data_IF_888118793865
#
_entry.id   IF_888118793865
#
_cell.length_a   1.000
_cell.length_b   1.000
_cell.length_c   1.000
_cell.angle_alpha   90.00
_cell.angle_beta   90.00
_cell.angle_gamma   90.00
#
_symmetry.space_group_name_H-M   'P 1'
#
loop_
_entity.id
_entity.type
_entity.pdbx_description
1 polymer ?
#
# COMPACT_ATOMS: atom_id res chain seq x y z
N UNK A 1 42.05 8.47 -3.59
CA UNK A 1 41.41 8.82 -4.23
C UNK A 1 40.16 9.35 -3.87
N UNK A 2 39.55 11.11 -3.64
CA UNK A 2 38.81 12.05 -3.29
C UNK A 2 37.01 11.62 -2.75
N UNK A 3 36.83 10.28 -3.62
CA UNK A 3 35.60 9.99 -3.40
C UNK A 3 35.37 8.60 -2.85
N UNK A 4 34.47 8.17 -1.73
CA UNK A 4 34.11 7.28 -1.03
C UNK A 4 33.18 6.39 -2.33
N UNK A 5 33.15 5.49 -3.13
CA UNK A 5 32.21 4.69 -4.01
C UNK A 5 31.01 4.25 -2.36
N UNK A 6 31.15 4.16 -1.46
CA UNK A 6 30.02 3.41 -0.24
C UNK A 6 29.02 4.75 -0.19
N UNK A 7 29.70 6.30 0.22
CA UNK A 7 29.01 6.68 0.21
C UNK A 7 28.03 7.04 -0.96
N UNK A 8 28.18 7.47 -2.41
CA UNK A 8 27.26 7.13 -3.43
C UNK A 8 26.15 6.03 -3.76
N UNK A 9 26.60 5.14 -2.99
CA UNK A 9 25.56 4.03 -3.18
C UNK A 9 24.80 3.90 -2.32
N UNK A 10 24.56 4.40 -0.68
CA UNK A 10 24.06 5.04 -0.01
C UNK A 10 23.04 5.62 -0.61
N UNK A 11 21.89 5.53 0.26
CA UNK A 11 20.51 6.48 -0.25
C UNK A 11 20.06 6.26 -1.98
N UNK A 12 20.30 5.50 -2.68
CA UNK A 12 19.83 5.03 -3.85
C UNK A 12 18.61 4.12 -3.41
N UNK A 13 17.46 4.09 -4.51
CA UNK A 13 16.38 3.45 -4.15
C UNK A 13 16.04 2.66 -5.39
N UNK A 14 15.50 1.72 -5.03
CA UNK A 14 15.19 0.19 -6.00
C UNK A 14 14.37 -0.20 -6.07
N UNK A 15 13.73 -0.49 -7.53
CA UNK A 15 12.46 -0.54 -7.26
C UNK A 15 12.13 -1.77 -8.08
N UNK A 16 11.24 -2.88 -7.41
CA UNK A 16 11.61 -4.23 -7.26
C UNK A 16 9.92 -4.44 -7.67
N UNK A 17 9.46 -5.80 -8.05
CA UNK A 17 8.47 -5.97 -8.71
C UNK A 17 8.19 -7.18 -6.65
N UNK A 18 6.99 -7.16 -6.18
CA UNK A 18 6.95 -8.11 -5.00
C UNK A 18 6.57 -9.82 -5.07
N UNK A 19 6.30 -10.09 -6.48
CA UNK A 19 6.49 -11.30 -7.03
C UNK A 19 7.81 -11.51 -6.92
N UNK A 20 8.72 -11.28 -7.45
CA UNK A 20 9.82 -11.27 -7.64
C UNK A 20 10.83 -11.79 -5.83
N UNK A 21 10.18 -10.95 -5.58
CA UNK A 21 10.83 -10.83 -3.83
C UNK A 21 10.31 -12.34 -3.28
N UNK A 22 9.24 -13.02 -3.66
CA UNK A 22 7.67 -13.70 -2.75
C UNK A 22 8.30 -14.93 -3.33
N UNK A 23 8.81 -14.82 -4.82
CA UNK A 23 8.22 -16.05 -5.89
C UNK A 23 6.64 -16.43 -5.78
N UNK A 24 6.27 -15.25 -6.29
CA UNK A 24 4.31 -15.07 -5.51
C UNK A 24 3.82 -14.36 -7.15
N UNK A 25 3.25 -15.07 -8.12
CA UNK A 25 2.83 -14.06 -9.41
C UNK A 25 1.48 -13.59 -8.95
N UNK A 26 0.80 -13.85 -7.68
CA UNK A 26 -0.49 -13.25 -7.48
C UNK A 26 -0.29 -11.65 -6.97
N UNK A 27 0.96 -11.39 -6.42
CA UNK A 27 1.86 -10.10 -6.16
C UNK A 27 2.38 -9.42 -7.42
N UNK A 28 2.33 -9.82 -8.49
CA UNK A 28 2.75 -9.22 -9.47
C UNK A 28 2.68 -7.99 -10.26
N UNK A 29 1.54 -7.25 -9.40
CA UNK A 29 1.14 -6.14 -9.87
C UNK A 29 1.50 -5.20 -8.02
N UNK A 30 2.22 -5.48 -7.98
CA UNK A 30 2.39 -4.71 -6.13
C UNK A 30 4.19 -4.25 -6.46
N UNK A 31 4.78 -2.84 -6.54
CA UNK A 31 6.03 -2.71 -7.21
C UNK A 31 6.18 -2.57 -5.22
N UNK A 32 7.87 -2.64 -4.72
CA UNK A 32 8.53 -2.37 -3.67
C UNK A 32 9.38 -1.40 -4.08
N UNK A 33 10.05 -0.12 -3.12
CA UNK A 33 10.65 0.45 -3.29
C UNK A 33 11.77 0.25 -1.93
N UNK A 34 12.88 0.24 -2.41
CA UNK A 34 14.01 0.01 -1.10
C UNK A 34 15.14 0.92 -0.79
N UNK A 35 15.28 1.25 -0.58
CA UNK A 35 16.79 2.01 0.33
C UNK A 35 17.63 1.55 0.77
N UNK A 36 18.66 1.96 -0.14
CA UNK A 36 20.49 1.27 0.38
C UNK A 36 20.64 2.01 1.77
N UNK A 37 20.28 1.35 3.19
CA UNK A 37 21.22 2.25 4.26
C UNK A 37 22.60 2.10 4.21
N UNK A 38 22.94 0.73 4.07
CA UNK A 38 24.82 0.04 4.47
C UNK A 38 25.32 -0.84 3.80
N UNK A 39 26.10 -0.66 2.97
CA UNK A 39 26.94 -1.52 2.07
C UNK A 39 28.03 -2.58 3.26
N UNK A 40 28.20 -3.47 2.92
CA UNK A 40 28.73 -4.37 3.68
C UNK A 40 29.80 -5.21 3.02
N UNK A 41 31.36 -4.79 2.36
CA UNK A 41 31.76 -5.04 1.86
C UNK A 41 31.29 -4.98 0.32
N UNK A 42 30.76 -6.20 -0.18
CA UNK A 42 30.17 -6.12 -1.75
C UNK A 42 28.28 -6.16 -1.72
N UNK A 43 27.87 -6.53 -0.52
CA UNK A 43 26.61 -6.83 -0.24
C UNK A 43 26.07 -5.27 0.60
N UNK A 44 24.51 -4.92 -0.76
CA UNK A 44 24.02 -3.69 -0.07
C UNK A 44 22.94 -4.30 0.90
N UNK A 45 22.82 -3.65 2.15
CA UNK A 45 21.21 -3.69 3.14
C UNK A 45 20.66 -2.85 2.76
N UNK A 46 19.21 -3.02 2.52
CA UNK A 46 18.07 -2.21 1.89
C UNK A 46 16.86 -2.22 2.85
N UNK A 47 16.10 -1.03 3.39
CA UNK A 47 15.41 -0.87 4.22
C UNK A 47 13.88 -0.60 3.03
N UNK A 48 12.92 -0.54 3.68
CA UNK A 48 11.46 -0.11 3.25
C UNK A 48 11.40 0.75 2.45
N UNK A 49 11.27 1.65 1.74
CA UNK A 49 11.05 3.16 1.22
C UNK A 49 9.55 3.06 0.94
N UNK A 50 8.99 2.57 -0.05
CA UNK A 50 7.33 2.71 -0.19
C UNK A 50 6.91 1.59 -0.73
N UNK A 51 5.24 1.58 -1.27
CA UNK A 51 4.70 0.08 -1.87
C UNK A 51 3.76 0.95 -2.97
N UNK A 52 3.78 0.78 -4.08
CA UNK A 52 3.20 1.25 -5.15
C UNK A 52 2.15 -0.16 -5.72
N UNK A 53 1.10 0.70 -6.32
CA UNK A 53 0.29 -0.41 -7.34
C UNK A 53 0.93 -0.29 -8.59
N UNK A 54 1.16 -1.13 -9.45
CA UNK A 54 1.13 -1.32 -10.73
C UNK A 54 0.13 -0.15 -11.75
N UNK A 55 0.28 0.36 -12.71
CA UNK A 55 -0.35 1.48 -13.38
C UNK A 55 -1.37 0.76 -14.47
N UNK A 56 -0.94 -0.62 -14.97
CA UNK A 56 -2.20 -1.40 -15.30
C UNK A 56 -2.81 -1.88 -14.05
N UNK A 57 -3.18 -2.27 -13.22
CA UNK A 57 -3.56 -2.94 -11.99
C UNK A 57 -4.53 -1.94 -12.09
N UNK A 58 -4.23 -0.26 -11.71
CA UNK A 58 -4.49 0.79 -10.76
C UNK A 58 -5.81 0.99 -11.71
N UNK A 59 -5.34 1.39 -13.13
CA UNK A 59 -6.36 1.34 -13.91
C UNK A 59 -7.43 0.24 -14.72
N UNK A 60 -7.04 -0.81 -14.26
CA UNK A 60 -7.87 -1.85 -14.65
C UNK A 60 -9.28 -1.92 -13.44
N UNK A 61 -9.09 -1.47 -12.25
CA UNK A 61 -9.76 -0.99 -11.43
C UNK A 61 -10.45 0.15 -11.77
N UNK A 62 -10.28 1.04 -12.37
CA UNK A 62 -11.04 2.27 -12.33
C UNK A 62 -12.16 1.36 -13.73
N UNK A 63 -12.91 1.27 -13.19
CA UNK A 63 -14.01 1.46 -14.15
C UNK A 63 -15.61 2.50 -14.32
N UNK A 64 -16.22 2.65 -15.10
CA UNK A 64 -17.47 2.78 -15.24
C UNK A 64 -18.29 2.04 -14.16
N UNK A 65 -20.02 3.33 -14.00
CA UNK A 65 -21.01 2.59 -13.46
C UNK A 65 -21.00 2.30 -11.90
N UNK A 66 -19.89 2.34 -11.10
CA UNK A 66 -19.52 1.89 -9.94
C UNK A 66 -18.84 3.98 -9.08
N UNK A 67 -18.58 3.99 -8.30
CA UNK A 67 -18.80 4.87 -7.19
C UNK A 67 -17.13 4.54 -6.56
N UNK A 68 -15.65 5.31 -6.67
CA UNK A 68 -14.51 5.13 -6.66
C UNK A 68 -14.56 5.92 -4.90
N UNK A 69 -13.99 5.25 -4.06
CA UNK A 69 -13.64 5.84 -2.80
C UNK A 69 -12.61 5.83 -2.27
N UNK A 70 -11.89 6.85 -2.12
CA UNK A 70 -10.36 6.88 -2.32
C UNK A 70 -10.18 7.18 -0.45
N UNK A 71 -9.10 7.03 0.28
CA UNK A 71 -9.32 7.15 1.22
C UNK A 71 -7.64 7.78 1.80
N UNK A 72 -6.59 8.85 2.66
CA UNK A 72 -5.71 8.40 2.95
C UNK A 72 -5.14 9.08 4.53
N UNK A 73 -4.21 8.45 5.29
CA UNK A 73 -4.13 8.94 6.63
C UNK A 73 -2.20 9.04 6.94
N UNK A 74 -2.00 9.73 7.08
CA UNK A 74 -0.16 10.07 7.93
C UNK A 74 -0.35 9.54 9.57
N UNK A 75 0.26 8.27 9.59
CA UNK A 75 0.33 7.30 10.57
C UNK A 75 1.51 8.05 11.13
N UNK A 76 2.59 7.91 12.07
CA UNK A 76 3.37 7.24 13.08
C UNK A 76 3.23 6.40 13.68
N UNK A 77 4.42 4.79 12.98
CA UNK A 77 4.47 3.96 13.65
C UNK A 77 5.39 4.20 14.95
N UNK A 78 5.36 3.19 16.08
CA UNK A 78 5.63 2.69 16.98
C UNK A 78 7.31 3.05 16.99
N UNK A 79 7.62 2.74 15.72
CA UNK A 79 9.58 3.07 15.77
C UNK A 79 10.07 4.30 14.70
N UNK A 80 9.08 5.43 14.85
CA UNK A 80 9.28 6.29 14.90
C UNK A 80 8.87 7.15 13.52
N UNK A 81 8.53 6.14 12.68
CA UNK A 81 8.56 6.48 11.25
C UNK A 81 7.39 7.06 11.18
N UNK A 82 7.13 7.60 9.82
CA UNK A 82 5.81 8.47 9.10
C UNK A 82 5.80 8.55 8.14
N UNK A 83 4.53 7.17 7.94
CA UNK A 83 3.80 6.53 6.36
C UNK A 83 2.79 7.23 6.49
N UNK A 84 2.71 7.49 5.30
CA UNK A 84 1.27 8.48 4.24
C UNK A 84 1.02 6.78 3.86
N UNK A 85 -0.63 6.46 4.29
CA UNK A 85 -0.67 5.08 3.37
C UNK A 85 -2.79 5.62 3.19
N UNK A 86 -2.49 5.05 1.66
CA UNK A 86 -3.63 5.24 0.52
C UNK A 86 -4.52 3.92 0.50
N UNK A 87 -5.94 4.21 1.01
CA UNK A 87 -6.85 2.78 0.19
C UNK A 87 -8.00 3.64 -0.81
N UNK A 88 -8.00 2.77 -1.60
CA UNK A 88 -8.83 2.52 -2.81
C UNK A 88 -9.68 1.48 -2.49
N UNK A 89 -11.14 1.59 -2.64
CA UNK A 89 -12.28 0.84 -3.11
C UNK A 89 -13.17 1.38 -3.68
N UNK A 90 -14.14 0.58 -4.19
CA UNK A 90 -14.86 0.36 -5.58
C UNK A 90 -16.62 -0.21 -4.94
N UNK A 91 -17.34 0.28 -5.45
CA UNK A 91 -18.68 -0.52 -4.88
C UNK A 91 -18.61 -1.36 -5.72
N UNK A 92 -19.35 -2.81 -5.14
CA UNK A 92 -19.80 -3.59 -6.23
C UNK A 92 -21.21 -3.97 -6.27
N UNK A 93 -21.61 -4.36 -7.48
CA UNK A 93 -22.77 -4.55 -7.58
C UNK A 93 -22.95 -6.19 -7.07
N UNK A 94 -24.28 -6.07 -6.58
CA UNK A 94 -25.25 -7.42 -5.82
C UNK A 94 -25.04 -7.78 -6.69
N UNK A 95 -25.84 -9.64 -6.56
CA UNK A 95 -25.77 -10.73 -7.70
C UNK A 95 -26.91 -10.70 -7.98
N UNK A 96 -28.14 -9.99 -7.22
CA UNK A 96 -29.63 -9.99 -7.57
C UNK A 96 -30.22 -8.38 -7.93
N UNK A 97 -29.32 -7.36 -8.21
CA UNK A 97 -28.97 -5.78 -8.72
C UNK A 97 -29.55 -5.70 -9.70
N UNK A 98 -30.75 -5.46 -10.44
CA UNK A 98 -31.64 -5.24 -11.75
C UNK A 98 -30.75 -4.19 -12.13
N UNK A 99 -30.30 -3.16 -11.00
CA UNK A 99 -29.94 -1.93 -11.93
C UNK A 99 -28.37 -2.20 -12.44
N UNK A 100 -28.06 -1.21 -13.86
CA UNK A 100 -26.60 -1.60 -13.85
C UNK A 100 -25.36 -0.73 -13.26
N UNK A 101 -25.94 0.01 -13.16
CA UNK A 101 -24.64 0.91 -11.82
C UNK A 101 -25.30 0.84 -10.23
N UNK A 102 -24.20 1.04 -9.92
CA UNK A 102 -24.06 0.52 -8.08
C UNK A 102 -23.03 1.89 -7.68
N UNK A 103 -23.99 2.82 -7.55
CA UNK A 103 -23.75 4.68 -7.11
C UNK A 103 -23.92 4.50 -5.76
N UNK A 104 -22.43 4.83 -4.49
CA UNK A 104 -22.92 5.33 -3.54
C UNK A 104 -23.24 6.71 -3.23
N UNK A 105 -24.35 6.53 -2.13
CA UNK A 105 -24.84 7.92 -1.82
C UNK A 105 -23.53 9.19 -0.96
N UNK A 106 -23.16 10.71 -1.33
CA UNK A 106 -22.57 11.08 -0.76
C UNK A 106 -22.50 10.46 1.01
N UNK A 107 -23.39 10.75 1.68
CA UNK A 107 -23.68 10.18 2.90
C UNK A 107 -22.75 9.10 3.45
N UNK A 108 -23.24 7.94 1.96
CA UNK A 108 -22.21 6.90 2.82
C UNK A 108 -20.49 7.06 2.78
N UNK A 109 -20.78 7.67 1.59
CA UNK A 109 -19.24 7.70 0.92
C UNK A 109 -18.47 8.23 2.13
N UNK A 110 -18.79 9.30 2.80
CA UNK A 110 -18.22 10.00 4.13
C UNK A 110 -18.58 8.91 5.18
N UNK A 111 -18.97 8.14 5.15
CA UNK A 111 -19.22 7.25 6.43
C UNK A 111 -17.82 6.08 5.96
N UNK A 112 -18.37 5.36 4.96
CA UNK A 112 -17.19 4.58 4.71
C UNK A 112 -15.27 4.80 5.05
N UNK A 113 -15.02 6.32 4.17
CA UNK A 113 -14.20 6.66 4.49
C UNK A 113 -13.54 7.46 6.13
N UNK A 114 -14.26 7.71 6.96
CA UNK A 114 -14.48 7.58 8.34
C UNK A 114 -14.21 6.37 8.80
N UNK A 115 -14.46 5.37 8.45
CA UNK A 115 -14.08 3.99 8.44
C UNK A 115 -13.28 3.53 8.49
N UNK A 116 -12.86 3.90 7.14
CA UNK A 116 -11.41 3.36 6.29
C UNK A 116 -10.16 4.03 7.59
N UNK A 117 -10.15 5.08 7.26
CA UNK A 117 -9.15 5.91 8.00
C UNK A 117 -9.05 5.54 9.56
N UNK A 118 -10.39 4.96 9.77
CA UNK A 118 -10.21 4.96 11.87
C UNK A 118 -9.37 3.17 11.89
N UNK A 119 -9.77 2.42 10.53
CA UNK A 119 -8.65 1.36 10.74
C UNK A 119 -7.76 1.52 10.54
N UNK A 120 -7.60 2.11 9.74
CA UNK A 120 -5.77 2.53 8.97
C UNK A 120 -5.10 3.21 10.09
N UNK A 121 -5.26 4.21 10.89
CA UNK A 121 -4.60 4.48 12.44
C UNK A 121 -4.67 3.53 13.41
N UNK A 122 -5.79 2.85 13.57
CA UNK A 122 -5.61 1.62 14.53
C UNK A 122 -4.55 0.56 13.74
N UNK A 123 -4.52 0.13 12.89
CA UNK A 123 -3.48 -1.22 12.74
C UNK A 123 -2.32 -0.68 12.65
N UNK A 124 -1.85 0.49 11.51
CA UNK A 124 -0.29 1.00 11.63
C UNK A 124 -0.26 1.64 12.58
N UNK A 125 -0.66 2.93 13.73
CA UNK A 125 0.01 2.75 14.62
C UNK A 125 0.03 2.28 16.38
N UNK A 126 -0.17 0.86 16.21
CA UNK A 126 0.09 0.05 17.05
C UNK A 126 1.23 -0.89 16.14
N UNK A 127 1.87 -0.49 15.17
CA UNK A 127 2.87 -1.56 15.03
C UNK A 127 4.02 -0.90 14.31
N UNK A 128 5.49 -1.54 14.53
CA UNK A 128 6.67 -1.10 13.78
C UNK A 128 6.58 -1.48 12.11
N UNK A 129 7.83 -0.67 11.68
CA UNK A 129 7.40 -0.59 9.96
C UNK A 129 7.46 -1.80 9.60
N UNK A 130 8.24 -2.96 10.16
CA UNK A 130 8.16 -4.20 9.35
C UNK A 130 7.31 -4.93 9.73
N UNK A 131 6.59 -4.76 11.30
CA UNK A 131 5.22 -5.83 10.96
C UNK A 131 4.35 -5.01 10.15
N UNK A 132 4.18 -3.86 10.06
CA UNK A 132 3.33 -2.95 8.95
C UNK A 132 3.48 -3.78 7.66
N UNK A 133 4.73 -3.86 7.16
CA UNK A 133 5.43 -4.73 6.03
C UNK A 133 4.41 -5.67 5.65
N UNK A 134 4.95 -6.78 6.57
CA UNK A 134 3.80 -8.41 6.85
C UNK A 134 2.58 -8.11 6.53
N UNK A 135 1.61 -6.95 7.20
CA UNK A 135 0.11 -6.76 7.11
C UNK A 135 -0.15 -6.40 5.45
N UNK A 136 0.92 -5.39 4.96
CA UNK A 136 1.07 -5.27 3.32
C UNK A 136 0.74 -6.50 2.55
N UNK A 137 1.39 -7.21 2.46
CA UNK A 137 1.72 -8.29 1.76
C UNK A 137 0.78 -8.96 1.30
N UNK A 138 -0.01 -9.64 2.41
CA UNK A 138 -1.38 -10.11 2.48
C UNK A 138 -2.51 -9.59 2.58
N UNK A 139 -2.41 -8.49 2.07
CA UNK A 139 -4.05 -7.00 2.37
C UNK A 139 -4.96 -7.48 3.39
N UNK A 140 -4.06 -7.88 4.91
CA UNK A 140 -5.02 -7.69 5.94
C UNK A 140 -5.91 -6.86 5.81
N UNK A 141 -5.30 -5.64 6.11
CA UNK A 141 -6.01 -4.07 6.81
C UNK A 141 -7.11 -4.04 5.46
N UNK A 142 -7.29 -4.49 4.09
CA UNK A 142 -8.31 -4.55 3.03
C UNK A 142 -9.17 -5.53 3.71
N UNK A 143 -8.85 -6.50 3.83
CA UNK A 143 -9.88 -7.57 4.64
C UNK A 143 -10.57 -7.03 5.36
N UNK A 144 -10.15 -5.99 6.77
CA UNK A 144 -10.83 -5.55 8.18
C UNK A 144 -11.73 -4.65 7.56
N UNK A 145 -11.44 -3.95 6.39
CA UNK A 145 -12.43 -2.48 5.73
C UNK A 145 -13.22 -3.20 5.45
N UNK A 146 -13.67 -4.43 4.25
CA UNK A 146 -14.30 -5.09 3.67
C UNK A 146 -15.36 -5.62 4.70
N UNK A 147 -14.74 -6.14 5.65
CA UNK A 147 -15.56 -7.09 7.20
C UNK A 147 -16.59 -5.75 7.94
N UNK A 148 -16.49 -4.32 8.08
CA UNK A 148 -16.85 -3.76 8.60
C UNK A 148 -18.03 -2.76 8.10
#
# INVERSE_FOLDING_TARGET
GTKIASEQLKGRVLELNLADLNNDEDQASKKIKLCIEEVQGRNCLTDFHGMTLTRDKLYSLVRKWHTMIEAHVDVKTTDGYTVRLFVIAFTKRRQDQVKTNCYAQSAQIRKIRRKMTEIMTKEAGTVQLRELVKKLIPESIGKEIEKQ
#
